data_IF_301495693644
#
_entry.id   IF_301495693644
#
_cell.length_a   1.000
_cell.length_b   1.000
_cell.length_c   1.000
_cell.angle_alpha   90.00
_cell.angle_beta   90.00
_cell.angle_gamma   90.00
#
_symmetry.space_group_name_H-M   'P 1'
#
loop_
_entity.id
_entity.type
_entity.pdbx_description
1 polymer ?
#
# COMPACT_ATOMS: atom_id res chain seq x y z
N UNK A 1 40.76 -64.51 10.32
CA UNK A 1 39.29 -64.52 9.36
C UNK A 1 38.41 -64.12 10.42
N UNK A 2 37.95 -64.69 11.15
CA UNK A 2 36.55 -64.09 12.27
C UNK A 2 36.83 -63.29 12.52
N UNK A 3 37.41 -61.79 12.84
CA UNK A 3 37.78 -60.39 13.23
C UNK A 3 37.31 -59.82 12.05
N UNK A 4 37.48 -60.24 10.80
CA UNK A 4 37.29 -59.14 9.78
C UNK A 4 35.77 -59.09 9.43
N UNK A 5 35.39 -60.59 9.38
CA UNK A 5 34.12 -61.02 9.23
C UNK A 5 33.31 -60.24 10.60
N UNK A 6 33.44 -60.36 11.48
CA UNK A 6 32.95 -59.48 12.40
C UNK A 6 32.67 -57.57 11.77
N UNK A 7 33.68 -57.22 11.73
CA UNK A 7 33.93 -55.53 11.44
C UNK A 7 33.04 -55.27 10.32
N UNK A 8 33.37 -55.94 9.20
CA UNK A 8 31.92 -56.16 7.94
C UNK A 8 30.80 -56.16 8.40
N UNK A 9 30.14 -57.06 9.18
CA UNK A 9 29.17 -57.11 9.66
C UNK A 9 28.23 -56.33 10.77
N UNK A 10 29.19 -55.40 11.68
CA UNK A 10 28.84 -54.38 11.97
C UNK A 10 28.61 -52.83 11.17
N UNK A 11 29.94 -52.97 9.63
CA UNK A 11 29.39 -52.04 8.93
C UNK A 11 28.64 -51.87 8.26
N UNK A 12 27.90 -53.34 8.12
CA UNK A 12 26.93 -53.61 7.35
C UNK A 12 25.48 -53.56 8.03
N UNK A 13 25.48 -53.38 9.16
CA UNK A 13 24.48 -52.63 9.86
C UNK A 13 24.71 -51.74 10.37
N UNK A 14 25.27 -51.06 10.71
CA UNK A 14 25.57 -49.57 10.76
C UNK A 14 24.70 -48.50 9.28
N UNK A 15 25.18 -49.33 8.34
CA UNK A 15 25.04 -48.62 6.99
C UNK A 15 23.09 -49.17 6.69
N UNK A 16 22.73 -49.89 6.75
CA UNK A 16 21.37 -50.80 7.27
C UNK A 16 20.35 -49.64 7.89
N UNK A 17 21.20 -49.81 9.47
CA UNK A 17 20.55 -48.26 10.14
C UNK A 17 20.43 -47.11 9.67
N UNK A 18 21.43 -46.40 9.11
CA UNK A 18 21.47 -44.98 7.96
C UNK A 18 20.31 -45.46 7.12
N UNK A 19 20.83 -46.05 6.02
CA UNK A 19 19.17 -46.29 5.32
C UNK A 19 17.85 -46.26 5.40
N UNK A 20 17.69 -47.46 6.73
CA UNK A 20 16.23 -47.58 7.53
C UNK A 20 16.38 -46.47 8.17
N UNK A 21 16.92 -45.33 8.96
CA UNK A 21 16.30 -44.20 9.21
C UNK A 21 15.77 -43.15 8.38
N UNK A 22 16.71 -43.18 7.30
CA UNK A 22 15.78 -42.43 6.23
C UNK A 22 14.85 -43.01 5.04
N UNK A 23 14.49 -43.92 4.93
CA UNK A 23 13.00 -44.67 4.79
C UNK A 23 12.13 -44.34 6.03
N UNK A 24 12.26 -43.64 7.18
CA UNK A 24 11.61 -43.91 8.07
C UNK A 24 10.87 -42.21 8.49
N UNK A 25 11.97 -41.37 7.46
CA UNK A 25 11.48 -40.08 8.10
C UNK A 25 11.16 -39.06 6.72
N UNK A 26 10.68 -39.83 6.32
CA UNK A 26 10.14 -39.17 4.62
C UNK A 26 8.75 -39.79 4.65
N UNK A 27 7.97 -38.65 4.60
CA UNK A 27 6.13 -38.95 4.23
C UNK A 27 5.92 -39.42 3.17
N UNK A 28 4.73 -40.75 3.31
CA UNK A 28 4.34 -41.26 1.78
C UNK A 28 3.26 -40.50 0.98
N UNK A 29 4.54 -40.29 -0.15
CA UNK A 29 3.94 -39.25 -0.88
C UNK A 29 5.03 -38.02 -1.47
N UNK A 30 5.81 -37.67 -0.52
CA UNK A 30 6.82 -36.92 -0.57
C UNK A 30 7.67 -37.15 -0.95
N UNK A 31 8.66 -36.17 -1.97
CA UNK A 31 10.13 -36.81 -2.35
C UNK A 31 11.26 -35.61 -1.28
N UNK A 32 11.88 -36.34 -0.80
CA UNK A 32 12.71 -35.83 0.76
C UNK A 32 14.03 -36.10 -0.24
N UNK A 33 14.56 -34.64 -0.29
CA UNK A 33 16.27 -34.70 -1.25
C UNK A 33 17.38 -34.06 -0.04
N UNK A 34 18.27 -33.88 -0.30
CA UNK A 34 19.52 -33.20 0.22
C UNK A 34 19.84 -33.51 1.65
N UNK A 35 19.56 -34.70 2.64
CA UNK A 35 19.32 -35.19 3.64
C UNK A 35 18.54 -34.78 4.37
N UNK A 36 17.53 -34.48 4.20
CA UNK A 36 15.80 -34.56 4.20
C UNK A 36 15.63 -32.48 4.51
N UNK A 37 16.54 -32.07 3.99
CA UNK A 37 16.52 -30.34 3.55
C UNK A 37 15.67 -29.81 2.88
N UNK A 38 15.24 -30.43 1.97
CA UNK A 38 13.88 -30.10 1.00
C UNK A 38 13.01 -31.81 1.07
N UNK A 39 12.01 -31.43 1.47
CA UNK A 39 10.74 -31.70 1.62
C UNK A 39 9.62 -31.42 0.00
N UNK A 40 9.50 -32.51 -0.45
CA UNK A 40 8.55 -31.99 -1.41
C UNK A 40 7.68 -32.57 -1.75
N UNK A 41 6.22 -32.43 -1.19
CA UNK A 41 5.00 -32.89 -1.09
C UNK A 41 3.80 -32.44 -2.48
N UNK A 42 3.65 -31.61 -2.79
CA UNK A 42 2.95 -30.90 -3.76
C UNK A 42 2.49 -31.91 -4.69
N UNK A 43 1.21 -31.65 -4.81
CA UNK A 43 0.05 -32.58 -5.44
C UNK A 43 0.08 -34.16 -4.68
N UNK A 44 0.28 -34.16 -3.51
CA UNK A 44 -0.02 -35.87 -2.80
C UNK A 44 -1.24 -35.76 -2.55
N UNK A 45 -2.27 -35.33 -2.75
CA UNK A 45 -3.75 -35.45 -1.86
C UNK A 45 -4.05 -35.47 -0.45
N UNK A 46 -3.12 -34.61 -0.03
CA UNK A 46 -3.07 -34.45 1.90
C UNK A 46 -4.09 -33.68 1.68
N UNK A 47 -5.58 -34.06 2.74
CA UNK A 47 -6.05 -33.41 3.43
C UNK A 47 -5.72 -33.00 4.54
N UNK A 48 -4.68 -33.25 5.37
CA UNK A 48 -4.32 -33.16 6.73
C UNK A 48 -2.70 -32.58 6.85
N UNK A 49 -2.43 -32.03 7.38
CA UNK A 49 -0.70 -31.82 7.32
C UNK A 49 -0.25 -33.41 7.77
N UNK A 50 1.28 -33.56 6.81
CA UNK A 50 1.64 -34.63 6.92
C UNK A 50 2.27 -34.47 8.39
N UNK A 51 2.75 -36.28 8.96
CA UNK A 51 2.91 -36.37 10.48
C UNK A 51 4.45 -36.47 10.57
N UNK A 52 5.14 -36.95 8.91
CA UNK A 52 6.80 -37.08 8.86
C UNK A 52 7.41 -36.10 8.36
N UNK A 53 7.72 -35.28 8.66
CA UNK A 53 8.21 -34.28 8.44
C UNK A 53 9.51 -33.96 9.23
N UNK A 54 10.96 -34.39 8.58
CA UNK A 54 11.80 -34.12 9.31
C UNK A 54 12.28 -32.84 10.07
N UNK A 55 12.70 -32.94 11.32
CA UNK A 55 13.30 -31.65 12.23
C UNK A 55 14.36 -31.05 11.13
N UNK A 56 15.24 -31.84 10.47
CA UNK A 56 16.02 -30.70 9.57
C UNK A 56 15.43 -30.44 8.46
N UNK A 57 14.62 -30.50 8.10
CA UNK A 57 13.96 -29.43 6.80
C UNK A 57 14.15 -28.00 7.21
N UNK A 58 14.73 -27.31 6.18
CA UNK A 58 14.65 -25.90 5.45
C UNK A 58 13.61 -25.31 4.62
N UNK A 59 13.09 -26.20 3.53
CA UNK A 59 11.96 -26.11 2.77
C UNK A 59 10.76 -27.12 2.66
N UNK A 60 9.82 -27.14 3.05
CA UNK A 60 8.53 -27.76 2.86
C UNK A 60 7.88 -27.20 1.86
N UNK A 61 7.33 -28.04 1.08
CA UNK A 61 6.87 -28.08 -0.06
C UNK A 61 5.18 -28.48 -0.16
N UNK A 62 4.30 -27.92 0.53
CA UNK A 62 2.57 -28.78 0.71
C UNK A 62 1.80 -28.21 -0.28
N UNK A 63 2.02 -27.72 -1.47
CA UNK A 63 1.30 -26.98 -2.38
C UNK A 63 0.63 -27.70 -2.80
N UNK A 64 -0.18 -27.85 -3.47
CA UNK A 64 -1.36 -27.99 -4.47
C UNK A 64 -1.99 -29.79 -4.09
N UNK A 65 -2.82 -28.96 -2.35
CA UNK A 65 -3.12 -30.39 -1.85
C UNK A 65 -4.90 -30.06 -1.27
N UNK A 66 -5.24 -30.63 -0.22
CA UNK A 66 -6.32 -30.38 0.06
C UNK A 66 -6.30 -30.18 1.42
N UNK A 67 -5.16 -29.40 2.10
CA UNK A 67 -5.41 -28.83 3.50
C UNK A 67 -5.99 -28.07 3.79
N UNK A 68 -7.20 -28.24 5.04
CA UNK A 68 -8.26 -27.40 4.75
C UNK A 68 -8.33 -26.27 6.52
N UNK A 69 -7.02 -26.79 7.53
CA UNK A 69 -6.88 -26.29 8.67
C UNK A 69 -5.76 -26.35 9.14
N UNK A 70 -5.07 -25.38 9.35
CA UNK A 70 -3.18 -25.56 10.44
C UNK A 70 -3.44 -25.81 12.00
N UNK A 71 -3.84 -26.48 12.38
CA UNK A 71 -3.58 -25.88 13.74
C UNK A 71 -2.12 -26.00 14.38
N UNK A 72 -3.09 -25.02 16.06
CA UNK A 72 -1.45 -24.62 16.83
C UNK A 72 -0.33 -25.48 16.79
N UNK A 73 0.76 -25.30 17.09
CA UNK A 73 2.04 -25.87 17.05
C UNK A 73 1.93 -26.80 15.59
N UNK A 74 1.77 -27.06 14.64
CA UNK A 74 1.74 -27.81 13.38
C UNK A 74 3.36 -28.31 13.43
N UNK A 75 3.99 -27.44 13.20
CA UNK A 75 5.31 -27.32 12.54
C UNK A 75 6.63 -27.23 14.28
N UNK A 76 5.96 -27.34 15.41
CA UNK A 76 6.67 -27.59 16.38
C UNK A 76 7.88 -28.08 16.36
N UNK A 77 8.32 -28.88 15.28
CA UNK A 77 9.82 -29.94 15.15
C UNK A 77 10.08 -29.43 14.26
N UNK A 78 9.87 -28.43 13.50
CA UNK A 78 10.28 -28.35 12.13
C UNK A 78 11.02 -26.78 11.97
N UNK A 79 11.97 -26.36 13.13
CA UNK A 79 12.18 -25.50 13.62
C UNK A 79 13.41 -24.49 13.20
N UNK A 80 14.03 -25.53 11.72
CA UNK A 80 15.21 -24.59 10.67
C UNK A 80 14.50 -24.30 9.48
N UNK A 81 12.72 -24.46 9.37
CA UNK A 81 12.40 -24.07 8.38
C UNK A 81 12.17 -22.30 7.71
N UNK A 82 13.08 -22.56 6.42
CA UNK A 82 13.21 -21.41 6.40
C UNK A 82 12.29 -20.80 4.86
N UNK A 83 11.33 -21.73 4.13
CA UNK A 83 10.73 -21.66 2.96
C UNK A 83 9.51 -22.65 3.26
N UNK A 84 7.96 -22.06 3.91
CA UNK A 84 7.07 -23.06 3.56
C UNK A 84 6.22 -22.46 2.24
N UNK A 85 5.71 -23.88 2.16
CA UNK A 85 5.01 -23.44 0.86
C UNK A 85 3.37 -24.37 0.89
N UNK A 86 2.26 -23.68 1.02
CA UNK A 86 0.80 -24.29 1.14
C UNK A 86 -0.23 -23.24 0.32
N UNK A 87 -0.10 -22.99 -0.82
CA UNK A 87 -0.48 -22.47 -1.82
C UNK A 87 -1.32 -23.85 -2.74
N UNK A 88 -2.08 -22.81 -3.56
CA UNK A 88 -3.43 -23.87 -3.85
C UNK A 88 -3.72 -25.06 -2.70
N UNK A 89 -4.43 -24.58 -1.87
CA UNK A 89 -4.75 -25.89 -0.97
C UNK A 89 -6.57 -25.15 -0.16
N UNK A 90 -7.06 -25.73 0.74
CA UNK A 90 -8.37 -25.17 0.71
C UNK A 90 -8.50 -24.81 2.07
N UNK A 91 -7.43 -24.17 2.59
CA UNK A 91 -7.17 -23.56 3.63
C UNK A 91 -8.10 -22.42 4.31
N UNK A 92 -9.14 -22.54 5.03
CA UNK A 92 -9.89 -21.48 5.58
C UNK A 92 -9.77 -20.98 7.12
N UNK A 93 -8.53 -21.65 8.28
CA UNK A 93 -8.48 -21.47 9.16
C UNK A 93 -7.13 -21.80 9.36
N UNK A 94 -6.77 -21.10 9.82
CA UNK A 94 -5.09 -20.94 10.77
C UNK A 94 -5.15 -20.30 12.40
N UNK A 95 -4.56 -21.63 12.61
CA UNK A 95 -4.98 -21.69 14.08
C UNK A 95 -3.69 -20.47 14.99
N UNK A 96 -4.39 -19.80 16.16
CA UNK A 96 -2.86 -18.92 16.89
C UNK A 96 -2.10 -20.04 17.16
N UNK A 97 -0.72 -19.29 16.78
CA UNK A 97 0.92 -20.02 16.67
C UNK A 97 0.69 -21.26 16.90
N UNK A 98 0.09 -21.44 15.34
CA UNK A 98 0.74 -22.49 14.22
C UNK A 98 1.91 -22.61 13.71
N UNK A 99 2.40 -20.45 13.50
CA UNK A 99 3.76 -20.42 12.91
C UNK A 99 5.21 -20.42 14.30
N UNK A 100 3.95 -20.34 14.85
CA UNK A 100 4.65 -19.93 16.41
C UNK A 100 6.56 -20.40 16.92
N UNK A 101 6.54 -21.67 16.34
CA UNK A 101 8.51 -22.62 16.79
C UNK A 101 9.02 -21.78 14.92
N UNK A 102 8.67 -20.87 14.75
CA UNK A 102 9.13 -21.23 12.82
C UNK A 102 10.09 -19.98 12.83
N UNK A 103 10.76 -19.45 13.64
CA UNK A 103 11.75 -18.12 13.99
C UNK A 103 12.69 -17.78 13.02
N UNK A 104 12.79 -18.76 11.90
CA UNK A 104 14.03 -18.68 10.73
C UNK A 104 13.48 -19.00 9.38
N UNK A 105 11.89 -18.90 9.57
CA UNK A 105 11.08 -18.77 8.44
C UNK A 105 11.42 -17.12 7.72
N UNK A 106 11.39 -17.41 6.48
CA UNK A 106 11.88 -16.05 5.45
C UNK A 106 10.64 -16.26 4.48
N UNK A 107 10.47 -17.15 4.21
CA UNK A 107 9.24 -17.22 2.84
C UNK A 107 8.03 -17.96 3.57
N UNK A 108 7.04 -17.48 3.50
CA UNK A 108 5.67 -18.36 3.33
C UNK A 108 4.56 -18.08 2.40
N UNK A 109 4.34 -18.92 2.07
CA UNK A 109 3.25 -18.76 0.60
C UNK A 109 1.97 -19.54 1.10
N UNK A 110 0.70 -18.63 1.31
CA UNK A 110 -0.58 -19.34 1.58
C UNK A 110 -1.52 -18.63 0.68
N UNK A 111 -1.09 -18.81 -0.66
CA UNK A 111 -2.00 -17.92 -1.61
C UNK A 111 -2.74 -19.00 -2.30
N UNK A 112 -4.04 -18.78 -2.92
CA UNK A 112 -4.89 -19.53 -3.63
C UNK A 112 -5.26 -20.30 -2.27
N UNK A 113 -6.23 -20.25 -1.50
CA UNK A 113 -6.64 -20.88 -0.44
C UNK A 113 -7.88 -20.03 0.14
N UNK A 114 -8.83 -20.25 1.50
CA UNK A 114 -9.90 -19.76 1.74
C UNK A 114 -9.75 -19.08 2.87
N UNK A 115 -8.88 -18.49 3.11
CA UNK A 115 -8.66 -17.61 4.49
C UNK A 115 -9.07 -16.77 4.46
N UNK A 116 -10.20 -16.30 5.28
CA UNK A 116 -11.25 -15.24 5.60
C UNK A 116 -10.72 -13.85 6.51
N UNK A 117 -10.11 -14.97 7.85
CA UNK A 117 -9.42 -13.91 9.00
C UNK A 117 -8.04 -13.79 8.99
N UNK A 118 -7.07 -13.26 9.57
CA UNK A 118 -5.66 -13.73 9.81
C UNK A 118 -6.01 -13.07 11.64
N UNK A 119 -5.35 -14.06 12.36
CA UNK A 119 -6.33 -13.76 14.31
C UNK A 119 -5.07 -13.10 14.73
N UNK A 120 -5.17 -12.52 15.81
CA UNK A 120 -3.47 -12.08 16.74
C UNK A 120 -2.70 -13.06 16.57
N UNK A 121 -2.73 -14.05 16.74
CA UNK A 121 -1.51 -15.28 16.62
C UNK A 121 -1.30 -15.91 15.81
N UNK A 122 -1.38 -15.39 14.60
CA UNK A 122 -0.97 -15.81 12.85
C UNK A 122 0.75 -15.43 13.01
N UNK A 123 0.96 -13.97 13.35
CA UNK A 123 2.32 -13.52 12.76
C UNK A 123 3.20 -14.11 14.21
N UNK A 124 2.51 -14.75 15.60
CA UNK A 124 3.48 -15.22 16.11
C UNK A 124 4.80 -15.96 15.56
N UNK A 125 6.26 -15.80 16.28
CA UNK A 125 7.26 -16.47 15.97
C UNK A 125 8.05 -16.25 14.56
N UNK A 126 7.01 -15.28 14.11
CA UNK A 126 7.95 -14.96 12.55
C UNK A 126 8.49 -13.97 12.06
N UNK A 127 9.28 -13.42 13.03
CA UNK A 127 10.20 -12.37 13.03
C UNK A 127 11.33 -12.18 12.27
N UNK A 128 11.81 -13.44 11.45
CA UNK A 128 12.71 -12.92 10.42
C UNK A 128 11.92 -13.23 8.74
N UNK A 129 10.29 -13.73 8.48
CA UNK A 129 9.99 -13.47 7.66
C UNK A 129 10.43 -12.33 7.10
N UNK A 130 10.57 -12.22 5.52
CA UNK A 130 11.06 -11.74 4.35
C UNK A 130 9.42 -11.58 3.45
N UNK A 131 8.99 -12.32 3.54
CA UNK A 131 7.77 -12.56 2.45
C UNK A 131 7.03 -13.30 2.68
N UNK A 132 5.26 -12.76 2.56
CA UNK A 132 4.52 -13.41 3.01
C UNK A 132 3.39 -13.33 1.82
N UNK A 133 2.90 -14.57 1.28
CA UNK A 133 2.07 -14.14 -0.01
C UNK A 133 1.05 -14.80 0.57
N UNK A 134 -0.47 -13.80 0.82
CA UNK A 134 -1.98 -14.54 1.05
C UNK A 134 -2.81 -13.87 -0.22
N UNK A 135 -1.98 -13.87 -1.63
CA UNK A 135 -2.77 -13.62 -3.02
C UNK A 135 -4.22 -14.53 -3.20
N UNK A 136 -4.89 -14.11 -3.68
CA UNK A 136 -6.21 -14.92 -4.11
C UNK A 136 -6.80 -15.85 -2.25
N UNK A 137 -7.37 -15.28 -1.68
CA UNK A 137 -7.86 -15.79 -0.58
C UNK A 137 -9.00 -14.81 -0.44
N UNK A 138 -9.73 -14.58 0.98
CA UNK A 138 -11.20 -13.96 1.27
C UNK A 138 -11.11 -13.11 2.45
N UNK A 139 -9.78 -12.65 2.69
CA UNK A 139 -9.25 -11.92 3.57
C UNK A 139 -10.31 -10.25 3.19
N UNK A 140 -11.21 -9.93 4.26
CA UNK A 140 -12.47 -8.83 4.32
C UNK A 140 -11.90 -7.62 4.76
N UNK A 141 -10.61 -7.46 5.59
CA UNK A 141 -10.25 -6.66 6.43
C UNK A 141 -8.43 -6.67 7.03
N UNK A 142 -7.87 -5.92 7.36
CA UNK A 142 -6.45 -5.89 7.77
C UNK A 142 -6.89 -5.17 9.29
N UNK A 143 -6.57 -5.58 10.51
CA UNK A 143 -6.72 -4.85 11.70
C UNK A 143 -4.94 -4.67 11.82
N UNK A 144 -4.71 -4.12 13.00
CA UNK A 144 -3.54 -3.86 13.64
C UNK A 144 -2.62 -5.05 14.27
N UNK A 145 -3.54 -6.00 14.62
CA UNK A 145 -3.41 -7.27 15.66
C UNK A 145 -2.30 -8.30 14.56
N UNK A 146 -3.03 -8.83 13.75
CA UNK A 146 -2.53 -9.75 12.49
C UNK A 146 -1.09 -9.61 12.20
N UNK A 147 -0.32 -8.48 11.91
CA UNK A 147 0.80 -8.49 11.49
C UNK A 147 1.69 -7.85 12.39
N UNK A 148 1.60 -8.34 14.26
CA UNK A 148 2.51 -7.66 14.91
C UNK A 148 3.81 -7.69 14.56
N UNK A 149 4.45 -9.47 14.65
CA UNK A 149 5.49 -9.71 14.77
C UNK A 149 6.26 -9.91 13.42
N UNK A 150 5.63 -9.29 12.20
CA UNK A 150 6.51 -8.84 11.23
C UNK A 150 7.63 -7.97 10.61
N UNK A 151 8.03 -7.67 11.63
CA UNK A 151 9.71 -6.43 11.48
C UNK A 151 10.01 -6.84 10.41
N UNK A 152 10.47 -7.73 9.96
CA UNK A 152 11.48 -7.91 9.10
C UNK A 152 11.14 -8.06 7.50
N UNK A 153 9.41 -7.92 7.65
CA UNK A 153 8.87 -8.21 6.34
C UNK A 153 9.06 -7.11 5.24
N UNK A 154 9.57 -7.55 3.65
CA UNK A 154 9.95 -7.12 2.82
C UNK A 154 8.79 -6.68 1.88
N UNK A 155 7.83 -8.32 1.51
CA UNK A 155 6.76 -8.31 0.34
C UNK A 155 5.87 -8.63 0.94
N UNK A 156 4.67 -8.16 1.18
CA UNK A 156 3.31 -8.57 1.47
C UNK A 156 2.82 -8.09 0.23
N UNK A 157 1.90 -9.67 -0.12
CA UNK A 157 1.36 -10.26 -1.33
C UNK A 157 -0.47 -10.14 -0.65
N UNK A 158 -1.52 -9.72 -0.94
CA UNK A 158 -2.78 -9.24 -0.40
C UNK A 158 -3.65 -9.29 -1.93
N UNK A 159 -2.99 -9.37 -2.83
CA UNK A 159 -3.70 -9.45 -4.44
C UNK A 159 -4.92 -9.98 -4.52
N UNK A 160 -5.82 -9.69 -5.36
CA UNK A 160 -7.48 -10.65 -5.16
C UNK A 160 -7.86 -11.12 -4.24
N UNK A 161 -8.33 -10.35 -2.93
CA UNK A 161 -8.57 -10.80 -1.84
C UNK A 161 -9.96 -9.80 -1.99
N UNK A 162 -11.02 -9.32 -0.85
CA UNK A 162 -12.17 -9.05 -0.51
C UNK A 162 -12.16 -7.97 0.51
N UNK A 163 -10.81 -7.57 0.72
CA UNK A 163 -10.25 -6.47 1.97
C UNK A 163 -10.95 -4.82 1.16
N UNK A 164 -12.24 -4.64 2.43
CA UNK A 164 -13.18 -3.41 2.37
C UNK A 164 -12.19 -2.46 3.24
N UNK A 165 -11.32 -2.83 4.03
CA UNK A 165 -10.91 -1.90 5.36
C UNK A 165 -10.00 -2.43 5.16
N UNK A 166 -8.78 -1.08 5.74
CA UNK A 166 -7.41 -1.26 6.73
C UNK A 166 -7.98 -0.28 7.56
N UNK A 167 -7.41 -0.54 8.81
CA UNK A 167 -7.17 0.02 10.22
C UNK A 167 -5.80 0.75 10.28
N UNK A 168 -6.15 2.09 10.88
CA UNK A 168 -5.42 2.77 11.10
C UNK A 168 -4.12 2.05 12.21
N UNK A 169 -2.91 1.92 11.44
CA UNK A 169 -2.17 1.27 11.57
C UNK A 169 -1.70 -0.49 11.90
N UNK A 170 -2.86 -0.86 10.97
CA UNK A 170 -2.52 -1.96 10.29
C UNK A 170 -1.19 -2.35 9.99
N UNK A 171 -0.40 -1.91 9.28
CA UNK A 171 0.98 -2.32 9.13
C UNK A 171 2.03 -1.67 9.96
N UNK A 172 1.67 -1.14 11.29
CA UNK A 172 2.37 -0.45 11.77
C UNK A 172 4.10 -0.74 12.50
N UNK A 173 3.80 -2.39 12.31
CA UNK A 173 5.30 -3.29 12.57
C UNK A 173 6.39 -3.21 11.48
N UNK A 174 5.61 -3.32 10.51
CA UNK A 174 6.39 -3.87 8.98
C UNK A 174 7.05 -2.54 8.40
N UNK A 175 8.11 -1.50 8.99
CA UNK A 175 8.98 -1.17 9.03
C UNK A 175 9.85 -1.17 7.79
N UNK A 176 10.17 -2.53 7.77
CA UNK A 176 11.09 -2.92 6.50
C UNK A 176 10.33 -2.95 5.32
N UNK A 177 9.10 -2.66 5.00
CA UNK A 177 8.41 -3.60 3.81
C UNK A 177 8.56 -2.73 2.68
N UNK A 178 8.90 -3.11 1.84
CA UNK A 178 9.35 -2.82 0.44
C UNK A 178 7.91 -2.63 -0.41
N UNK A 179 7.30 -3.50 -0.88
CA UNK A 179 6.44 -4.05 -1.51
C UNK A 179 5.02 -4.32 -1.20
N UNK A 180 4.04 -3.57 -1.55
CA UNK A 180 2.69 -4.33 -0.62
C UNK A 180 1.66 -3.75 -2.13
N UNK A 181 1.10 -4.99 -1.88
CA UNK A 181 0.58 -5.27 -3.30
C UNK A 181 -1.16 -5.32 -2.49
N UNK A 182 -1.92 -5.00 -2.88
CA UNK A 182 -3.70 -5.02 -2.56
C UNK A 182 -4.13 -4.52 -3.27
N UNK A 183 -3.67 -5.08 -5.08
CA UNK A 183 -4.55 -5.61 -6.48
C UNK A 183 -5.73 -6.15 -6.12
N UNK A 184 -7.02 -5.69 -7.06
CA UNK A 184 -7.99 -6.18 -7.05
C UNK A 184 -8.80 -6.65 -5.78
N UNK A 185 -9.11 -5.55 -4.94
CA UNK A 185 -9.56 -5.51 -3.73
C UNK A 185 -10.92 -4.94 -3.51
N UNK A 186 -11.48 -4.76 -2.52
CA UNK A 186 -12.62 -3.66 -2.26
C UNK A 186 -12.49 -2.70 -2.24
N UNK A 187 -11.35 -1.82 -1.55
CA UNK A 187 -11.02 -0.59 -0.54
C UNK A 187 -11.70 0.28 -1.36
N UNK A 188 -12.51 1.33 -0.54
CA UNK A 188 -13.36 2.31 -1.39
C UNK A 188 -12.77 3.67 -1.01
N UNK A 189 -11.89 3.68 -0.17
CA UNK A 189 -11.09 5.12 0.61
C UNK A 189 -9.89 4.80 1.42
N UNK A 190 -9.22 6.14 0.82
CA UNK A 190 -7.55 6.04 2.26
C UNK A 190 -7.45 6.99 2.73
N UNK A 191 -7.65 6.27 4.48
CA UNK A 191 -7.63 7.59 4.96
C UNK A 191 -5.97 7.65 5.37
N UNK A 192 -5.56 8.32 6.55
CA UNK A 192 -4.29 9.46 6.69
C UNK A 192 -4.31 7.74 7.88
N UNK A 193 -3.11 8.00 7.84
CA UNK A 193 -2.30 6.80 9.03
C UNK A 193 -2.41 5.51 8.91
N UNK A 194 -3.40 4.59 7.63
CA UNK A 194 -3.31 3.35 7.15
C UNK A 194 -1.88 3.25 6.48
N UNK A 195 -0.82 3.84 5.73
CA UNK A 195 0.39 3.67 5.88
C UNK A 195 1.72 3.94 6.88
N UNK A 196 0.97 4.72 7.69
CA UNK A 196 1.99 4.67 8.78
C UNK A 196 3.37 3.56 8.85
N UNK A 197 4.55 4.28 9.46
CA UNK A 197 5.29 3.55 9.89
C UNK A 197 6.26 2.72 8.35
N UNK A 198 5.60 3.00 7.25
CA UNK A 198 5.78 2.34 6.03
C UNK A 198 6.75 2.85 5.38
N UNK A 199 8.04 3.19 6.02
CA UNK A 199 8.94 4.51 5.31
C UNK A 199 9.52 3.77 4.35
N UNK A 200 10.03 2.79 3.78
CA UNK A 200 10.42 1.79 2.70
C UNK A 200 9.97 1.11 1.81
N UNK A 201 8.81 1.70 1.71
CA UNK A 201 7.80 1.20 0.91
C UNK A 201 8.17 2.07 -0.44
N UNK A 202 8.67 1.09 -1.26
CA UNK A 202 9.46 1.67 -2.65
C UNK A 202 7.81 1.08 -3.93
N UNK A 203 7.02 0.37 -3.74
CA UNK A 203 5.95 0.02 -4.41
C UNK A 203 4.87 0.04 -3.63
N UNK A 204 3.73 0.34 -3.75
CA UNK A 204 2.38 0.53 -3.40
C UNK A 204 1.46 0.05 -5.01
N UNK A 205 1.13 -1.04 -4.75
CA UNK A 205 -0.42 -1.36 -5.76
C UNK A 205 -1.46 -1.27 -5.36
N UNK A 206 -2.24 -0.36 -5.52
CA UNK A 206 -3.46 -0.21 -5.09
C UNK A 206 -4.79 -0.99 -6.43
N UNK A 207 -4.15 -0.95 -7.25
CA UNK A 207 -4.90 -1.22 -8.92
C UNK A 207 -6.40 -2.07 -8.57
N UNK A 208 -7.21 -1.70 -9.48
CA UNK A 208 -8.38 -2.77 -9.40
C UNK A 208 -9.54 -2.97 -8.02
N UNK A 209 -8.96 -1.85 -7.38
CA UNK A 209 -10.29 -1.30 -6.15
C UNK A 209 -11.46 -0.81 -6.58
N UNK A 210 -11.89 -0.14 -5.34
CA UNK A 210 -13.49 0.74 -5.35
C UNK A 210 -12.79 2.55 -5.07
N UNK A 211 -11.72 2.80 -4.99
CA UNK A 211 -11.23 3.70 -4.39
C UNK A 211 -11.75 5.13 -5.16
N UNK A 212 -12.73 5.72 -4.38
CA UNK A 212 -13.48 7.07 -4.64
C UNK A 212 -12.79 8.06 -4.04
N UNK A 213 -12.28 8.20 -2.81
CA UNK A 213 -11.56 9.17 -2.08
C UNK A 213 -10.15 8.72 -1.25
N UNK A 214 -9.41 9.73 -1.32
CA UNK A 214 -8.46 9.95 -0.22
C UNK A 214 -8.43 11.11 0.54
N UNK A 215 -7.61 11.08 1.59
CA UNK A 215 -7.34 11.74 2.54
C UNK A 215 -6.02 12.94 2.01
N UNK A 216 -5.79 13.42 2.34
CA UNK A 216 -4.58 14.54 1.68
C UNK A 216 -3.02 14.08 1.86
N UNK A 217 -3.11 13.52 3.04
CA UNK A 217 -1.96 13.20 3.51
C UNK A 217 -1.85 11.53 3.92
N UNK A 218 -2.10 10.85 3.16
CA UNK A 218 -2.25 10.21 3.24
C UNK A 218 -0.84 8.41 2.36
N UNK A 219 -0.67 9.45 1.82
CA UNK A 219 0.96 9.11 0.93
C UNK A 219 2.49 9.92 1.92
N UNK A 220 1.96 10.47 2.86
CA UNK A 220 3.04 11.67 3.70
C UNK A 220 3.86 10.50 4.41
N UNK A 221 3.86 9.21 4.74
CA UNK A 221 5.07 8.42 5.26
C UNK A 221 5.61 7.39 4.45
N UNK A 222 5.35 7.54 3.51
CA UNK A 222 5.78 6.63 1.78
C UNK A 222 6.90 7.17 1.56
N UNK A 223 8.25 7.41 2.23
CA UNK A 223 9.57 8.61 1.71
C UNK A 223 10.45 7.87 0.86
N UNK A 224 10.18 6.62 0.39
CA UNK A 224 11.23 5.26 -0.50
C UNK A 224 10.22 5.05 -1.68
N UNK A 225 8.90 5.67 -1.73
CA UNK A 225 8.10 5.12 -2.96
C UNK A 225 8.25 5.39 -4.38
N UNK A 226 8.79 4.63 -5.19
CA UNK A 226 9.03 4.77 -6.51
C UNK A 226 7.83 4.27 -7.58
N UNK A 227 6.67 3.85 -7.13
CA UNK A 227 5.62 3.71 -7.74
C UNK A 227 4.39 3.03 -6.60
N UNK A 228 3.65 3.80 -7.38
CA UNK A 228 2.42 4.29 -6.85
C UNK A 228 1.31 3.77 -7.75
N UNK A 229 0.49 2.53 -8.04
CA UNK A 229 -0.34 2.44 -8.86
C UNK A 229 -1.61 2.72 -8.18
N UNK A 230 -2.86 3.27 -9.15
CA UNK A 230 -3.76 3.59 -9.15
C UNK A 230 -5.08 3.30 -10.16
N UNK A 231 -4.45 2.64 -10.85
CA UNK A 231 -5.16 2.31 -11.87
C UNK A 231 -6.25 1.51 -11.83
N UNK A 232 -7.47 1.88 -12.81
CA UNK A 232 -8.65 0.65 -12.67
C UNK A 232 -9.39 0.91 -11.60
N UNK A 233 -9.18 1.73 -10.44
CA UNK A 233 -10.47 2.16 -9.41
C UNK A 233 -11.60 3.59 -9.90
N UNK A 234 -12.04 4.07 -8.70
CA UNK A 234 -13.37 5.16 -8.67
C UNK A 234 -13.05 6.12 -8.67
N UNK A 235 -11.60 6.81 -8.99
CA UNK A 235 -11.13 8.21 -8.76
C UNK A 235 -11.96 8.89 -10.28
N UNK A 236 -12.88 10.07 -9.94
CA UNK A 236 -13.08 11.23 -10.97
C UNK A 236 -12.56 12.46 -10.47
N UNK A 237 -11.80 12.55 -9.41
CA UNK A 237 -11.39 13.82 -9.22
C UNK A 237 -9.96 13.99 -8.07
N UNK A 238 -9.13 14.42 -8.25
CA UNK A 238 -7.83 13.96 -7.61
C UNK A 238 -8.03 16.05 -6.56
N UNK A 239 -7.25 15.96 -5.39
CA UNK A 239 -6.42 16.66 -4.86
C UNK A 239 -5.26 17.52 -4.93
N UNK A 240 -4.75 18.17 -5.81
CA UNK A 240 -3.09 18.70 -5.95
C UNK A 240 -2.51 18.49 -4.50
N UNK A 241 -3.24 18.54 -3.61
CA UNK A 241 -2.60 18.51 -2.02
C UNK A 241 -2.08 17.04 -1.67
N UNK A 242 -2.76 15.89 -2.42
CA UNK A 242 -2.71 14.59 -1.89
C UNK A 242 -0.88 14.16 -2.60
N UNK A 243 -1.23 15.07 -3.76
CA UNK A 243 0.45 14.98 -4.62
C UNK A 243 1.36 15.39 -3.80
N UNK A 244 1.09 16.76 -3.63
CA UNK A 244 2.09 17.22 -2.86
C UNK A 244 3.13 17.08 -1.59
N UNK A 245 2.08 15.83 -0.85
CA UNK A 245 2.29 15.16 0.42
C UNK A 245 3.49 13.98 -0.36
N UNK A 246 3.56 13.77 -1.15
CA UNK A 246 4.63 12.65 -1.87
C UNK A 246 5.96 13.52 -2.07
N UNK A 247 6.99 13.01 -1.13
CA UNK A 247 8.06 13.31 -1.11
C UNK A 247 9.70 12.92 -2.01
N UNK A 248 8.82 11.81 -2.36
CA UNK A 248 10.07 11.02 -3.04
C UNK A 248 11.06 11.89 -4.84
N UNK A 249 11.63 11.64 -4.65
CA UNK A 249 12.48 11.79 -5.77
C UNK A 249 12.56 11.36 -7.29
N UNK A 250 11.43 10.27 -7.59
CA UNK A 250 11.12 9.73 -8.26
C UNK A 250 10.02 8.53 -8.43
N UNK A 251 8.90 9.35 -8.66
CA UNK A 251 7.82 8.45 -8.08
C UNK A 251 7.48 8.19 -9.65
N UNK A 252 6.99 7.05 -9.76
CA UNK A 252 5.86 6.68 -11.11
C UNK A 252 4.68 6.36 -10.63
N UNK A 253 3.54 7.19 -11.57
CA UNK A 253 1.83 7.10 -11.06
C UNK A 253 1.28 6.39 -12.10
N UNK A 254 0.96 5.57 -11.51
CA UNK A 254 -0.56 5.14 -12.70
C UNK A 254 -2.20 5.49 -12.64
N UNK A 255 -2.58 5.81 -13.37
CA UNK A 255 -4.01 6.30 -13.07
C UNK A 255 -4.96 5.84 -14.23
N UNK A 256 -4.33 5.43 -15.55
CA UNK A 256 -5.54 4.68 -16.13
C UNK A 256 -6.70 3.88 -15.46
N UNK A 257 -7.82 4.15 -16.16
CA UNK A 257 -9.20 2.74 -16.19
C UNK A 257 -9.87 3.60 -15.02
N UNK A 258 -9.66 4.79 -14.48
CA UNK A 258 -10.07 5.85 -13.62
C UNK A 258 -11.55 6.64 -14.42
N UNK A 259 -12.48 6.76 -13.62
CA UNK A 259 -13.89 7.63 -14.65
C UNK A 259 -13.66 9.05 -14.16
N UNK A 260 -12.72 9.65 -14.56
CA UNK A 260 -12.10 11.27 -14.95
C UNK A 260 -13.27 12.22 -15.36
N UNK A 261 -13.57 13.12 -14.48
CA UNK A 261 -14.08 14.08 -14.55
C UNK A 261 -13.68 15.55 -15.77
N UNK A 262 -13.48 15.08 -16.83
CA UNK A 262 -12.67 16.49 -17.55
C UNK A 262 -12.90 17.45 -17.61
N UNK A 263 -13.09 18.49 -16.37
CA UNK A 263 -13.33 19.77 -16.46
C UNK A 263 -12.10 20.01 -16.82
N UNK A 264 -12.40 21.69 -16.12
CA UNK A 264 -11.40 22.92 -16.18
C UNK A 264 -9.97 22.84 -14.90
N UNK A 265 -10.86 21.97 -13.73
CA UNK A 265 -9.99 21.46 -12.61
C UNK A 265 -8.94 20.56 -12.34
N UNK A 266 -9.62 19.33 -13.07
CA UNK A 266 -8.70 18.62 -13.55
C UNK A 266 -7.49 18.74 -13.99
N UNK A 267 -7.65 19.57 -15.41
CA UNK A 267 -6.99 19.70 -16.83
C UNK A 267 -6.02 20.88 -15.82
N UNK A 268 -6.22 21.55 -14.66
CA UNK A 268 -5.50 22.11 -13.85
C UNK A 268 -4.64 21.29 -13.09
N UNK A 269 -5.66 20.55 -12.56
CA UNK A 269 -4.90 19.80 -11.70
C UNK A 269 -3.16 19.10 -12.31
N UNK A 270 -3.59 17.84 -13.73
CA UNK A 270 -2.62 17.40 -14.24
C UNK A 270 -1.43 18.35 -14.67
N UNK A 271 -2.11 19.27 -15.76
CA UNK A 271 -1.27 20.26 -16.10
C UNK A 271 -0.11 20.88 -14.52
N UNK A 272 -0.65 21.20 -13.57
CA UNK A 272 0.42 21.07 -12.27
C UNK A 272 1.21 19.91 -12.42
N UNK A 273 0.67 18.88 -12.06
CA UNK A 273 1.48 17.33 -11.83
C UNK A 273 2.50 17.09 -12.94
N UNK A 274 1.99 16.89 -14.25
CA UNK A 274 2.88 17.28 -14.71
C UNK A 274 4.32 17.96 -15.52
N UNK A 275 3.84 19.73 -14.01
CA UNK A 275 5.37 20.49 -13.75
C UNK A 275 6.09 20.17 -12.81
N UNK A 276 5.27 19.25 -12.07
CA UNK A 276 6.70 18.73 -11.15
C UNK A 276 7.26 17.65 -11.67
N UNK A 277 8.76 17.94 -11.72
CA UNK A 277 9.58 16.95 -12.37
C UNK A 277 9.94 15.30 -11.69
N UNK A 278 9.70 15.31 -9.88
CA UNK A 278 10.04 13.75 -9.21
C UNK A 278 8.87 13.00 -9.62
N UNK A 279 7.62 13.30 -9.60
CA UNK A 279 6.44 12.65 -10.12
C UNK A 279 6.33 12.51 -11.99
N UNK A 280 6.47 10.86 -12.01
CA UNK A 280 6.23 10.80 -13.63
C UNK A 280 4.79 10.26 -13.80
N UNK A 281 3.27 10.60 -14.71
CA UNK A 281 2.62 10.36 -14.59
C UNK A 281 2.43 9.15 -15.86
N UNK A 282 3.02 7.82 -15.63
CA UNK A 282 3.64 6.47 -17.27
C UNK A 282 2.34 6.73 -17.97
N UNK A 283 1.50 6.62 -17.66
CA UNK A 283 -0.46 6.56 -18.35
C UNK A 283 -0.54 7.49 -18.45
N UNK A 284 -0.13 8.67 -18.56
CA UNK A 284 -0.85 10.47 -19.08
C UNK A 284 -1.61 10.55 -20.23
N UNK A 285 -0.96 9.82 -21.27
CA UNK A 285 -1.41 9.68 -22.49
C UNK A 285 -3.03 8.70 -23.19
N UNK A 286 -2.80 7.61 -22.18
CA UNK A 286 -3.48 6.67 -22.27
C UNK A 286 -5.17 7.29 -20.85
N UNK A 287 -4.80 8.09 -20.33
CA UNK A 287 -6.06 8.59 -19.43
C UNK A 287 -7.55 9.01 -20.58
N UNK A 288 -8.83 8.56 -20.12
CA UNK A 288 -9.78 8.82 -20.93
C UNK A 288 -10.89 9.86 -19.84
N UNK A 289 -11.68 10.30 -20.26
CA UNK A 289 -12.55 11.07 -19.91
C UNK A 289 -14.31 10.13 -20.01
N UNK A 290 -14.57 10.33 -18.89
CA UNK A 290 -16.03 9.79 -18.37
C UNK A 290 -16.69 10.81 -18.53
N UNK A 291 -16.60 11.88 -17.65
CA UNK A 291 -17.52 12.80 -17.73
C UNK A 291 -16.65 14.21 -18.02
N UNK A 292 -17.34 15.27 -18.20
CA UNK A 292 -18.92 15.21 -18.55
C UNK A 292 -19.18 14.34 -19.47
N UNK A 293 -20.43 13.84 -20.12
CA UNK A 293 -20.75 13.09 -21.36
C UNK A 293 -20.47 13.40 -22.56
N UNK A 294 -20.42 14.76 -22.86
CA UNK A 294 -20.12 15.32 -23.91
C UNK A 294 -18.27 14.81 -24.67
N UNK A 295 -17.37 14.63 -23.60
CA UNK A 295 -16.28 14.15 -23.39
C UNK A 295 -16.12 12.57 -23.58
N UNK A 296 -17.37 12.33 -23.21
CA UNK A 296 -16.46 11.00 -22.83
C UNK A 296 -15.71 10.30 -23.91
N UNK A 297 -15.06 9.21 -23.40
CA UNK A 297 -13.88 8.62 -24.35
C UNK A 297 -13.11 9.53 -25.13
N UNK A 298 -13.26 10.85 -24.72
CA UNK A 298 -11.91 11.74 -25.23
C UNK A 298 -10.34 11.13 -24.54
N UNK A 299 -10.04 11.43 -24.93
CA UNK A 299 -8.28 11.68 -24.12
C UNK A 299 -7.96 13.15 -23.05
N UNK A 300 -7.59 12.49 -21.96
CA UNK A 300 -7.90 13.99 -21.44
C UNK A 300 -6.91 15.11 -22.25
N UNK A 301 -5.41 14.27 -22.68
CA UNK A 301 -4.54 15.28 -22.98
C UNK A 301 -5.30 15.62 -24.64
N UNK A 302 -6.21 15.56 -25.29
CA UNK A 302 -6.88 15.85 -26.56
C UNK A 302 -7.91 17.11 -26.02
N UNK A 303 -8.77 17.26 -24.84
CA UNK A 303 -9.20 18.32 -24.39
C UNK A 303 -8.98 19.71 -24.42
N UNK A 304 -9.73 20.50 -25.40
CA UNK A 304 -9.32 22.04 -25.56
C UNK A 304 -8.82 22.48 -23.87
N UNK A 305 -7.89 23.37 -23.79
CA UNK A 305 -7.64 23.42 -22.88
C UNK A 305 -7.85 25.56 -22.81
N UNK A 306 -8.32 25.83 -24.10
CA UNK A 306 -8.53 27.16 -24.00
C UNK A 306 -9.46 27.83 -23.48
N UNK A 307 -10.42 26.84 -23.32
CA UNK A 307 -11.44 27.19 -22.69
C UNK A 307 -11.59 27.61 -20.92
N UNK A 308 -10.70 26.44 -20.65
CA UNK A 308 -10.25 26.57 -19.30
C UNK A 308 -9.72 27.99 -19.10
N UNK A 309 -8.83 28.46 -19.90
CA UNK A 309 -7.86 29.54 -19.06
C UNK A 309 -8.89 30.74 -19.35
N UNK A 310 -9.91 31.00 -19.79
CA UNK A 310 -10.52 32.27 -20.22
C UNK A 310 -11.27 32.65 -18.79
N UNK A 311 -11.87 31.31 -17.79
CA UNK A 311 -11.92 31.29 -17.03
C UNK A 311 -10.96 32.43 -15.57
N UNK A 312 -9.66 31.78 -15.84
CA UNK A 312 -8.44 32.03 -14.79
C UNK A 312 -8.23 33.77 -15.32
N UNK A 313 -8.77 34.37 -16.92
CA UNK A 313 -8.65 35.56 -17.21
C UNK A 313 -9.50 36.28 -16.57
N UNK A 314 -10.70 35.95 -16.70
CA UNK A 314 -11.84 36.59 -15.90
C UNK A 314 -11.86 36.88 -14.40
N UNK A 315 -11.39 36.02 -13.80
CA UNK A 315 -10.84 35.80 -12.14
C UNK A 315 -10.13 36.46 -12.12
N UNK A 316 -8.73 36.73 -12.70
CA UNK A 316 -7.99 37.46 -12.43
C UNK A 316 -8.50 39.20 -12.89
N UNK A 317 -9.06 39.44 -14.01
CA UNK A 317 -9.38 40.94 -14.58
C UNK A 317 -10.27 41.08 -13.37
N UNK A 318 -11.15 40.83 -12.71
CA UNK A 318 -11.98 41.02 -11.64
C UNK A 318 -11.73 40.88 -10.65
N UNK A 319 -10.70 40.09 -9.72
CA UNK A 319 -9.27 40.59 -8.66
C UNK A 319 -8.45 41.92 -8.71
N UNK A 320 -8.16 41.79 -9.94
CA UNK A 320 -7.14 43.60 -10.04
C UNK A 320 -8.34 44.54 -9.91
N UNK A 321 -9.49 44.73 -11.02
CA UNK A 321 -10.55 45.49 -10.67
C UNK A 321 -10.53 45.73 -9.35
N UNK A 322 -10.80 44.86 -8.74
CA UNK A 322 -11.39 45.17 -7.78
C UNK A 322 -10.07 45.29 -6.33
N UNK A 323 -9.38 45.02 -6.49
CA UNK A 323 -7.85 45.77 -5.84
C UNK A 323 -7.58 47.19 -6.35
N UNK A 324 -7.67 47.81 -7.11
CA UNK A 324 -8.09 48.95 -7.89
C UNK A 324 -8.76 49.61 -6.87
N UNK A 325 -9.86 49.24 -7.39
CA UNK A 325 -11.33 50.13 -7.12
C UNK A 325 -11.10 50.40 -5.51
N UNK A 326 -10.72 49.03 -4.54
CA UNK A 326 -10.89 49.19 -3.19
C UNK A 326 -9.36 50.33 -3.20
N UNK A 327 -8.01 50.57 -3.72
CA UNK A 327 -7.06 51.69 -3.53
C UNK A 327 -7.67 52.98 -4.07
N UNK A 328 -8.46 53.07 -4.65
CA UNK A 328 -8.51 54.51 -5.35
C UNK A 328 -9.66 54.80 -4.08
N UNK A 329 -11.02 54.09 -3.77
CA UNK A 329 -11.51 54.91 -2.77
C UNK A 329 -10.96 54.86 -1.24
N UNK A 330 -9.71 53.99 -1.11
CA UNK A 330 -8.88 54.32 -0.08
C UNK A 330 -7.93 55.61 -0.07
N UNK A 331 -7.70 56.36 -1.42
CA UNK A 331 -6.79 57.35 -1.61
C UNK A 331 -7.90 58.49 -1.70
N UNK A 332 -9.03 58.05 -2.36
CA UNK A 332 -10.02 59.20 -2.05
C UNK A 332 -10.81 59.35 -0.87
N UNK A 333 -10.98 58.51 0.26
CA UNK A 333 -11.37 59.01 1.61
C UNK A 333 -9.97 59.46 2.49
N UNK A 334 -8.87 59.43 2.13
CA UNK A 334 -7.85 60.05 2.32
C UNK A 334 -7.56 61.62 1.94
N UNK A 335 -7.92 61.59 1.03
CA UNK A 335 -8.11 63.22 0.37
C UNK A 335 -9.26 64.09 0.96
N UNK A 336 -10.36 63.08 1.46
CA UNK A 336 -11.28 63.55 1.82
C UNK A 336 -11.13 63.72 3.23
N UNK A 337 -10.34 63.23 3.74
CA UNK A 337 -9.78 63.51 5.37
C UNK A 337 -8.86 64.53 5.26
N UNK A 338 -8.00 64.92 4.56
CA UNK A 338 -7.08 65.73 3.95
C UNK A 338 -7.61 66.94 3.96
N UNK A 339 -8.80 67.24 3.41
CA UNK A 339 -9.48 68.42 3.05
C UNK A 339 -10.74 68.80 4.33
N UNK A 340 -10.76 67.64 4.83
CA UNK A 340 -11.47 68.23 6.05
C UNK A 340 -10.63 68.89 7.38
N UNK A 341 -9.21 68.01 7.18
CA UNK A 341 -8.47 68.83 8.01
C UNK A 341 -7.87 70.20 7.76
N UNK A 342 -7.94 70.42 6.40
CA UNK A 342 -7.59 72.04 5.78
C UNK A 342 -8.80 72.73 6.03
N UNK A 343 -9.58 71.96 5.87
CA UNK A 343 -11.47 73.09 6.17
C UNK A 343 -11.25 73.73 7.59
N UNK A 344 -11.02 73.00 8.44
CA UNK A 344 -10.70 73.00 9.93
C UNK A 344 -10.13 74.03 10.44
N UNK A 345 -8.81 74.19 9.47
CA UNK A 345 -7.79 75.12 9.56
C UNK A 345 -8.30 76.40 9.21
N UNK A 346 -9.12 76.71 8.28
CA UNK A 346 -9.56 78.05 7.58
C UNK A 346 -10.59 78.37 8.59
N UNK A 347 -11.35 77.68 9.32
CA UNK A 347 -12.29 78.02 10.42
C UNK A 347 -11.77 78.47 11.51
N UNK A 348 -10.95 78.50 11.53
CA UNK A 348 -10.27 79.17 13.53
C UNK A 348 -9.26 80.17 12.97
N UNK A 349 -9.61 81.14 11.88
CA UNK A 349 -8.38 82.02 11.90
C UNK A 349 -9.00 83.10 11.06
N UNK A 350 -10.96 83.00 11.39
CA UNK A 350 -11.50 84.22 10.85
C UNK A 350 -12.55 84.66 11.77
N UNK A 351 -12.11 84.51 13.23
CA UNK A 351 -12.85 85.17 14.04
C UNK A 351 -11.77 85.56 14.76
N UNK A 352 -11.08 86.90 14.91
CA UNK A 352 -10.54 87.69 15.44
C UNK A 352 -9.92 88.98 14.92
N UNK A 353 -10.92 89.94 14.44
CA UNK A 353 -10.32 91.01 14.11
C UNK A 353 -12.28 92.60 13.91
N UNK A 354 -12.10 92.99 14.63
CA UNK A 354 -12.98 94.26 14.05
C UNK A 354 -14.63 94.13 14.79
N UNK A 355 -14.36 94.74 16.18
CA UNK A 355 -15.57 95.69 16.57
C UNK A 355 -14.83 96.58 17.44
N UNK A 356 -14.44 97.89 16.41
CA UNK A 356 -14.54 98.94 17.26
C UNK A 356 -14.46 100.31 16.75
N UNK A 357 -15.59 101.33 17.02
CA UNK A 357 -15.70 103.19 16.64
C UNK A 357 -16.56 103.14 15.96
N UNK A 358 -17.61 104.20 16.80
CA UNK A 358 -18.63 105.38 16.13
C UNK A 358 -19.79 104.90 15.58
#
# INVERSE_FOLDING_TARGET
>A
MRKFTFFLLLLLAAVVTEVSSRFRSCELGCDCRGDLKFTICSRAQFTQLPSRVSPSTELLDLSDNHISIIPERSFSKNRKLRVLLLQNNNISVVEDGAFSQLEFLQKLDLSWNQITTLTEGFSAGLSLLRELQLAHNRLTSLDSTSFLHLDGLQRLNLTSNTIATIQVRSFASMSSLRQLHLEDNRLTSLRSGIFSMLRSVEVLNLAGNQISEMEMSVFKPLTSMTLLDLAANQLSTMSFKTFQSIHTYSTHILLEGNPWNCDCDLQRLFRKLRSIQKLFLDDYYNLTCTAPPVLRDYRLKDVDTELCIAETVTVLIITITVVITVLAAMLMGERKRKKKKKGKHWTQQGELSDESDY
#
